data_IF_730370151861
#
_entry.id   IF_730370151861
#
_cell.length_a   1.000
_cell.length_b   1.000
_cell.length_c   1.000
_cell.angle_alpha   90.00
_cell.angle_beta   90.00
_cell.angle_gamma   90.00
#
_symmetry.space_group_name_H-M   'P 1'
#
loop_
_entity.id
_entity.type
_entity.pdbx_description
1 polymer ?
#
# COMPACT_ATOMS: atom_id res chain seq x y z
N UNK A 1 17.28 -20.76 -12.78
CA UNK A 1 16.47 -20.08 -11.70
C UNK A 1 15.88 -18.93 -12.09
N UNK A 2 14.18 -19.42 -12.13
CA UNK A 2 13.30 -18.77 -12.65
C UNK A 2 13.04 -17.57 -11.33
N UNK A 3 13.04 -16.02 -11.57
CA UNK A 3 12.46 -15.10 -10.99
C UNK A 3 10.77 -15.81 -10.84
N UNK A 4 10.54 -15.65 -9.88
CA UNK A 4 8.74 -15.57 -10.12
C UNK A 4 8.07 -14.42 -10.42
N UNK A 5 7.45 -14.08 -11.50
CA UNK A 5 6.76 -13.13 -11.40
C UNK A 5 5.69 -12.72 -10.40
N UNK A 6 5.59 -11.58 -9.83
CA UNK A 6 4.39 -11.57 -8.96
C UNK A 6 3.84 -10.38 -9.77
N UNK A 7 3.03 -10.43 -10.48
CA UNK A 7 2.48 -9.56 -11.00
C UNK A 7 1.65 -8.74 -9.66
N UNK A 8 1.34 -7.30 -9.86
CA UNK A 8 0.50 -7.11 -8.72
C UNK A 8 -0.49 -7.13 -8.76
N UNK A 9 -1.48 -7.09 -7.26
CA UNK A 9 -2.54 -7.51 -7.31
C UNK A 9 -3.40 -5.57 -6.90
N UNK A 10 -4.63 -5.91 -7.44
CA UNK A 10 -5.44 -4.85 -6.71
C UNK A 10 -6.40 -5.47 -5.98
N UNK A 11 -6.26 -4.43 -4.10
CA UNK A 11 -6.46 -4.61 -3.13
C UNK A 11 -7.63 -3.95 -3.04
N UNK A 12 -7.99 -2.70 -3.74
CA UNK A 12 -8.95 -1.85 -3.40
C UNK A 12 -8.60 -0.76 -4.47
N UNK A 13 -10.54 -0.20 -4.99
CA UNK A 13 -10.20 0.56 -6.26
C UNK A 13 -11.65 1.40 -5.84
N UNK A 14 -11.34 2.93 -5.95
CA UNK A 14 -12.90 3.89 -5.74
C UNK A 14 -13.25 4.00 -7.47
N UNK A 15 -14.58 3.76 -7.37
CA UNK A 15 -15.38 3.54 -8.49
C UNK A 15 -15.68 4.74 -9.08
N UNK A 16 -14.86 5.93 -8.61
CA UNK A 16 -15.54 7.24 -8.67
C UNK A 16 -15.48 7.70 -10.37
N UNK A 17 -14.40 7.05 -11.37
CA UNK A 17 -14.19 7.29 -12.66
C UNK A 17 -13.76 6.02 -13.51
N UNK A 18 -13.80 6.09 -14.38
CA UNK A 18 -13.11 4.55 -15.55
C UNK A 18 -12.19 4.78 -15.56
N UNK A 19 -11.07 3.79 -14.99
CA UNK A 19 -9.78 4.04 -14.64
C UNK A 19 -8.82 4.46 -13.07
N UNK A 20 -10.26 4.30 -12.36
CA UNK A 20 -10.35 5.23 -11.28
C UNK A 20 -9.42 4.46 -9.85
N UNK A 21 -8.71 5.69 -9.11
CA UNK A 21 -7.70 5.47 -8.07
C UNK A 21 -7.83 3.94 -7.32
N UNK A 22 -6.49 3.47 -7.36
CA UNK A 22 -6.27 1.96 -6.97
C UNK A 22 -5.54 1.95 -6.16
N UNK A 23 -5.58 0.91 -4.68
CA UNK A 23 -4.57 0.70 -4.29
C UNK A 23 -3.95 -0.86 -4.78
N UNK A 24 -2.29 -0.91 -5.43
CA UNK A 24 -2.15 -2.15 -5.94
C UNK A 24 -0.68 -3.03 -4.73
N UNK A 25 -0.86 -4.18 -4.59
CA UNK A 25 -0.10 -4.70 -3.57
C UNK A 25 1.11 -5.98 -4.55
N UNK A 26 2.43 -5.69 -3.94
CA UNK A 26 3.38 -6.04 -4.39
C UNK A 26 4.21 -7.35 -3.50
N UNK A 27 2.85 -7.55 -2.69
CA UNK A 27 3.70 -8.51 -1.37
C UNK A 27 3.84 -9.71 -1.68
N UNK A 28 4.92 -10.26 -2.01
CA UNK A 28 4.63 -12.47 -2.17
C UNK A 28 3.33 -12.79 -1.05
N UNK A 29 3.27 -13.93 -1.65
CA UNK A 29 2.14 -14.79 -0.51
C UNK A 29 2.80 -14.91 0.57
N UNK A 30 2.44 -15.26 1.35
CA UNK A 30 2.40 -14.93 2.65
C UNK A 30 3.56 -13.96 3.73
N UNK A 31 3.99 -12.87 2.61
CA UNK A 31 4.59 -12.20 3.05
C UNK A 31 4.28 -11.53 4.70
N UNK A 32 5.04 -11.86 5.53
CA UNK A 32 5.01 -11.19 7.12
C UNK A 32 5.59 -10.08 7.94
N UNK A 33 6.49 -9.38 6.48
CA UNK A 33 7.78 -8.71 6.97
C UNK A 33 6.89 -6.98 6.77
N UNK A 34 8.07 -6.14 6.67
CA UNK A 34 7.32 -4.82 6.92
C UNK A 34 6.79 -4.22 5.47
N UNK A 35 6.31 -3.54 5.60
CA UNK A 35 5.60 -3.19 4.59
C UNK A 35 5.44 -1.21 4.05
N UNK A 36 5.75 -1.13 2.58
CA UNK A 36 5.65 0.86 2.69
C UNK A 36 5.06 0.93 1.77
N UNK A 37 3.43 1.52 1.96
CA UNK A 37 3.13 2.06 1.29
C UNK A 37 3.48 3.59 0.65
N UNK A 38 3.42 3.51 -0.53
CA UNK A 38 4.09 4.63 -1.65
C UNK A 38 2.60 5.25 -2.60
N UNK A 39 3.00 6.38 -3.21
CA UNK A 39 2.22 7.28 -3.84
C UNK A 39 2.71 6.53 -5.03
N UNK A 40 1.91 6.41 -6.14
CA UNK A 40 2.47 5.93 -7.62
C UNK A 40 2.73 6.79 -8.44
N UNK A 41 2.49 8.08 -7.91
CA UNK A 41 2.52 9.49 -8.86
C UNK A 41 3.98 10.00 -8.66
N UNK A 42 4.49 9.95 -7.09
CA UNK A 42 5.37 10.80 -6.37
C UNK A 42 6.60 9.90 -6.04
N UNK A 43 6.10 8.62 -6.08
CA UNK A 43 7.14 7.36 -5.65
C UNK A 43 7.62 7.92 -4.04
N UNK A 44 6.90 8.71 -3.14
CA UNK A 44 7.07 9.17 -2.00
C UNK A 44 6.33 8.08 -1.13
N UNK A 45 7.56 7.95 0.08
CA UNK A 45 6.27 6.88 1.35
C UNK A 45 5.52 7.99 1.93
N UNK A 46 4.45 7.29 2.12
CA UNK A 46 3.09 7.40 2.69
C UNK A 46 3.34 6.74 4.18
N UNK A 47 3.54 5.34 4.36
CA UNK A 47 3.77 4.71 5.67
C UNK A 47 4.49 3.68 5.21
N UNK A 48 5.41 3.05 6.58
CA UNK A 48 6.04 2.06 7.05
C UNK A 48 5.41 1.05 7.82
N UNK A 49 4.59 0.48 7.58
CA UNK A 49 4.05 -0.23 8.77
C UNK A 49 4.41 -2.05 8.85
N UNK A 50 4.06 -2.56 9.80
CA UNK A 50 4.72 -4.02 10.38
C UNK A 50 4.55 -4.98 9.91
N UNK A 51 3.28 -5.16 8.95
CA UNK A 51 2.89 -5.95 8.44
C UNK A 51 1.85 -5.35 7.43
N UNK A 52 1.30 -6.88 6.15
CA UNK A 52 0.15 -6.44 4.93
C UNK A 52 -0.66 -6.34 5.50
N UNK A 53 -1.32 -6.76 6.79
CA UNK A 53 -3.24 -5.91 7.01
C UNK A 53 -3.14 -4.88 7.50
N UNK A 54 -2.05 -4.28 7.97
CA UNK A 54 -2.33 -2.63 8.23
C UNK A 54 -1.59 -1.91 7.09
N UNK A 55 -0.97 -2.21 6.03
CA UNK A 55 -0.33 -1.91 4.78
C UNK A 55 -1.67 -1.66 3.94
N UNK A 56 -2.68 -2.88 4.32
CA UNK A 56 -3.88 -2.85 3.64
C UNK A 56 -4.69 -1.73 3.64
N UNK A 57 -5.24 -1.49 5.04
CA UNK A 57 -6.08 -0.31 5.38
C UNK A 57 -5.42 0.91 5.35
N UNK A 58 -4.10 1.64 4.91
CA UNK A 58 -3.61 2.65 5.20
C UNK A 58 -3.88 2.81 3.68
N UNK A 59 -3.25 1.61 2.64
CA UNK A 59 -3.35 2.27 1.11
C UNK A 59 -5.07 1.82 0.68
N UNK A 60 -6.02 1.49 1.81
CA UNK A 60 -7.45 1.67 0.76
C UNK A 60 -8.20 2.54 1.30
N UNK A 61 -7.29 3.09 2.38
CA UNK A 61 -8.36 4.65 3.14
C UNK A 61 -7.63 5.97 2.18
N UNK A 62 -6.05 5.43 2.23
CA UNK A 62 -5.03 7.02 1.10
C UNK A 62 -5.74 7.19 -0.21
N UNK A 63 -6.16 5.90 -0.99
CA UNK A 63 -7.01 5.79 -2.41
C UNK A 63 -7.84 6.62 -2.22
N UNK A 64 -9.10 7.24 -1.43
CA UNK A 64 -10.33 7.95 -0.45
C UNK A 64 -9.94 9.55 -1.11
N UNK A 65 -11.08 10.26 -1.20
CA UNK A 65 -11.02 11.22 -1.52
C UNK A 65 -10.40 12.20 -0.20
N UNK A 66 -10.74 11.78 1.17
CA UNK A 66 -10.29 11.82 2.40
C UNK A 66 -8.83 11.39 2.51
N UNK A 67 -8.52 10.42 2.06
CA UNK A 67 -7.32 10.59 1.91
C UNK A 67 -6.50 10.95 1.46
N UNK A 68 -6.64 11.25 0.10
CA UNK A 68 -6.10 12.18 -1.24
C UNK A 68 -4.77 11.88 -1.53
N UNK A 69 -4.06 10.77 -1.38
CA UNK A 69 -2.92 10.70 -1.84
C UNK A 69 -2.99 10.25 -3.54
N UNK A 70 -4.28 9.68 -4.18
CA UNK A 70 -4.01 9.41 -5.44
C UNK A 70 -3.58 7.48 -5.44
N UNK A 71 -3.77 7.05 -6.81
CA UNK A 71 -3.37 5.68 -5.97
C UNK A 71 -1.77 5.19 -5.78
N UNK A 72 -1.84 4.52 -5.24
CA UNK A 72 -1.04 3.70 -4.15
C UNK A 72 -0.56 2.41 -4.38
N UNK A 73 0.58 1.76 -4.05
CA UNK A 73 1.04 0.42 -4.00
C UNK A 73 2.09 0.40 -2.76
N UNK A 74 1.88 -1.05 -2.68
CA UNK A 74 2.63 -1.49 -1.24
C UNK A 74 3.69 -2.51 -2.12
N UNK A 75 4.42 -2.53 -1.26
CA UNK A 75 6.24 -3.10 -1.48
C UNK A 75 6.11 -3.40 -0.01
N UNK A 76 7.63 -4.83 -0.16
CA UNK A 76 8.56 -5.29 0.96
C UNK A 76 9.32 -3.86 1.31
N UNK A 77 9.69 -3.91 2.71
CA UNK A 77 10.65 -2.77 3.34
C UNK A 77 11.54 -3.02 4.62
N UNK A 78 12.88 -2.81 4.18
CA UNK A 78 13.65 -3.02 5.35
C UNK A 78 13.91 -1.79 5.54
N UNK A 79 13.38 -0.85 5.88
CA UNK A 79 13.43 0.51 6.71
C UNK A 79 12.10 0.14 7.80
N UNK A 80 12.83 1.34 8.75
CA UNK A 80 11.92 1.22 10.04
C UNK A 80 10.36 1.64 9.73
N UNK A 81 9.81 1.12 10.76
CA UNK A 81 8.65 1.70 10.70
C UNK A 81 8.09 2.54 11.44
N UNK A 82 7.58 3.68 10.52
CA UNK A 82 6.80 5.19 10.71
C UNK A 82 5.72 5.13 11.57
N UNK A 83 4.48 3.58 11.19
CA UNK A 83 3.63 4.22 12.02
C UNK A 83 3.29 2.38 13.02
N UNK A 84 2.92 2.23 13.82
CA UNK A 84 2.78 0.63 14.69
C UNK A 84 1.53 0.43 13.40
N UNK A 85 0.20 1.07 13.71
CA UNK A 85 -0.99 0.74 12.56
C UNK A 85 -1.57 1.56 11.96
N UNK A 86 -2.56 1.22 11.52
CA UNK A 86 -3.39 1.90 10.41
C UNK A 86 -4.24 3.74 11.83
N UNK A 87 -4.45 2.60 12.84
CA UNK A 87 -5.12 3.73 13.97
C UNK A 87 -3.93 5.26 14.19
N UNK A 88 -2.72 4.40 14.38
CA UNK A 88 -1.36 5.29 14.95
C UNK A 88 -1.08 6.01 13.71
N UNK A 89 -1.58 5.75 12.24
CA UNK A 89 -1.20 7.00 10.80
C UNK A 89 -2.38 7.56 11.10
N UNK A 90 -3.53 7.03 10.91
CA UNK A 90 -5.07 8.03 10.70
C UNK A 90 -4.97 9.34 11.53
N UNK A 91 -4.42 9.01 12.88
CA UNK A 91 -4.55 10.04 14.15
C UNK A 91 -5.63 9.70 15.31
#
# INVERSE_FOLDING_TARGET
>A
MECPEFYGAVIAQVADEIGGTAATSYLPPNYSGRCAVLSQSSFETIAILPNGLEAFRVAAYAITPDGGFGSVEIQPSLECETHKSFMDWFG
#
